data_IF_263234155167
#
_entry.id   IF_263234155167
#
_cell.length_a   1.000
_cell.length_b   1.000
_cell.length_c   1.000
_cell.angle_alpha   90.00
_cell.angle_beta   90.00
_cell.angle_gamma   90.00
#
_symmetry.space_group_name_H-M   'P 1'
#
loop_
_entity.id
_entity.type
_entity.pdbx_description
1 polymer ?
#
# COMPACT_ATOMS: atom_id res chain seq x y z
N UNK A 1 -0.99 9.03 8.23
CA UNK A 1 -2.19 7.88 8.08
C UNK A 1 -2.26 6.73 8.43
N UNK A 2 -3.56 6.68 9.14
CA UNK A 2 -4.24 5.95 10.48
C UNK A 2 -5.39 5.85 9.62
N UNK A 3 -6.34 4.39 9.28
CA UNK A 3 -7.56 4.15 9.13
C UNK A 3 -8.38 3.82 10.55
N UNK A 4 -9.51 3.69 11.24
CA UNK A 4 -10.10 2.96 11.90
C UNK A 4 -9.75 1.32 11.79
N UNK A 5 -10.00 0.84 12.53
CA UNK A 5 -9.98 -1.17 12.52
C UNK A 5 -11.14 -1.53 11.90
N UNK A 6 -12.26 -0.65 12.01
CA UNK A 6 -13.12 -1.17 11.03
C UNK A 6 -13.93 -1.96 11.73
N UNK A 7 -15.19 -2.49 10.88
CA UNK A 7 -16.30 -3.64 11.74
C UNK A 7 -15.64 -4.80 12.12
N UNK A 8 -15.56 -5.48 13.26
CA UNK A 8 -14.55 -6.87 13.63
C UNK A 8 -13.21 -7.13 13.07
N UNK A 9 -12.62 -6.10 12.78
CA UNK A 9 -11.33 -6.35 12.48
C UNK A 9 -11.44 -6.18 10.61
N UNK A 10 -12.52 -5.50 10.47
CA UNK A 10 -12.34 -5.45 8.90
C UNK A 10 -12.28 -3.63 8.51
N UNK A 11 -11.64 -3.26 8.12
CA UNK A 11 -11.30 -1.79 7.44
C UNK A 11 -10.61 -1.57 5.95
N UNK A 12 -10.65 -0.77 5.31
CA UNK A 12 -10.36 -0.08 3.86
C UNK A 12 -9.67 0.57 4.12
N UNK A 13 -8.63 0.94 3.47
CA UNK A 13 -7.65 2.24 2.92
C UNK A 13 -7.64 2.80 1.43
N UNK A 14 -7.66 3.79 1.23
CA UNK A 14 -7.73 4.19 -0.20
C UNK A 14 -6.20 4.30 0.15
N UNK A 15 -5.71 3.95 -0.96
CA UNK A 15 -3.97 4.03 -1.07
C UNK A 15 -3.77 4.99 -2.50
N UNK A 16 -3.85 6.46 -2.95
CA UNK A 16 -3.31 6.27 -3.90
C UNK A 16 -1.68 6.87 -3.78
N UNK A 17 -1.34 5.73 -5.38
CA UNK A 17 0.29 5.54 -5.64
C UNK A 17 0.36 6.99 -6.06
N UNK A 18 1.76 7.75 -5.55
CA UNK A 18 2.13 8.87 -5.80
C UNK A 18 3.02 7.96 -7.25
N UNK A 19 2.94 9.03 -8.23
CA UNK A 19 3.35 9.14 -9.32
C UNK A 19 5.08 9.17 -9.79
N UNK A 20 5.86 9.79 -8.58
CA UNK A 20 6.63 9.26 -8.22
C UNK A 20 7.29 8.04 -7.80
N UNK A 21 6.27 7.19 -7.39
CA UNK A 21 6.55 6.03 -6.38
C UNK A 21 7.40 4.78 -7.78
N UNK A 22 8.54 4.29 -7.79
CA UNK A 22 9.45 3.51 -8.73
C UNK A 22 8.09 2.42 -9.35
N UNK A 23 8.05 1.72 -9.85
CA UNK A 23 8.08 0.82 -10.34
C UNK A 23 8.54 -0.29 -9.90
N UNK A 24 7.83 -1.84 -9.52
CA UNK A 24 8.75 -2.97 -8.78
C UNK A 24 7.49 -3.72 -8.38
N UNK A 25 8.11 -4.93 -8.09
CA UNK A 25 7.51 -5.93 -7.95
C UNK A 25 7.37 -6.52 -6.31
N UNK A 26 8.51 -6.15 -5.64
CA UNK A 26 8.84 -6.43 -4.56
C UNK A 26 7.67 -5.27 -2.85
N UNK A 27 6.92 -4.91 -3.64
CA UNK A 27 6.37 -3.93 -2.59
C UNK A 27 5.14 -5.14 -1.68
N UNK A 28 5.21 -4.64 -0.28
CA UNK A 28 4.63 -5.28 0.65
C UNK A 28 3.77 -4.33 1.31
N UNK A 29 2.33 -4.62 2.14
CA UNK A 29 1.96 -3.54 2.62
C UNK A 29 1.91 -3.82 4.32
N UNK A 30 1.86 -3.43 5.51
CA UNK A 30 2.46 -3.26 6.39
C UNK A 30 1.31 -2.49 6.93
N UNK A 31 0.49 -3.33 8.51
CA UNK A 31 -0.20 -2.82 9.07
C UNK A 31 0.49 -2.37 10.71
N UNK A 32 0.62 -1.45 11.39
CA UNK A 32 0.65 -1.55 12.58
C UNK A 32 -0.20 -0.47 13.51
N UNK A 33 -0.13 -1.09 14.64
CA UNK A 33 -0.44 -0.06 16.00
C UNK A 33 -0.14 1.03 16.36
N UNK A 34 -0.54 2.37 16.11
CA UNK A 34 -0.13 3.51 16.63
C UNK A 34 -0.17 3.54 17.88
N UNK A 35 -0.21 2.58 19.27
CA UNK A 35 -0.46 2.86 20.22
C UNK A 35 0.91 1.72 21.00
N UNK A 36 0.97 0.58 20.08
CA UNK A 36 1.82 -0.08 20.80
C UNK A 36 2.39 -1.19 19.37
N UNK A 37 3.55 -0.62 19.62
CA UNK A 37 4.49 -0.88 18.40
C UNK A 37 4.88 -2.57 18.33
N UNK A 38 4.68 -3.61 19.35
CA UNK A 38 4.55 -5.04 19.44
C UNK A 38 3.93 -5.49 18.75
N UNK A 39 2.58 -4.83 18.24
CA UNK A 39 1.35 -5.43 17.18
C UNK A 39 1.58 -4.56 15.81
N UNK A 40 2.06 -4.96 15.27
CA UNK A 40 2.16 -5.71 13.69
C UNK A 40 1.99 -6.50 12.51
N UNK A 41 1.52 -6.36 11.37
CA UNK A 41 1.46 -7.46 10.82
C UNK A 41 1.89 -7.07 9.10
N UNK A 42 2.35 -7.98 8.14
CA UNK A 42 3.06 -7.51 6.64
C UNK A 42 2.30 -8.82 5.61
N UNK A 43 1.69 -8.50 4.70
CA UNK A 43 1.36 -9.27 3.54
C UNK A 43 2.10 -10.20 3.19
N UNK A 44 2.02 -11.72 3.41
CA UNK A 44 3.00 -12.52 2.83
C UNK A 44 3.33 -12.62 2.02
N UNK A 45 2.68 -11.76 0.57
CA UNK A 45 2.97 -11.92 -0.53
C UNK A 45 3.56 -10.28 -0.94
N UNK A 46 4.24 -10.70 -1.81
CA UNK A 46 4.70 -9.33 -2.60
C UNK A 46 3.57 -8.80 -3.53
N UNK A 47 3.73 -7.64 -4.58
CA UNK A 47 2.74 -6.99 -5.21
C UNK A 47 3.48 -6.10 -6.26
N UNK A 48 3.04 -6.27 -7.34
CA UNK A 48 3.92 -5.26 -8.51
C UNK A 48 3.19 -3.57 -8.29
N UNK A 49 3.90 -2.91 -8.05
CA UNK A 49 3.29 -1.25 -8.79
C UNK A 49 4.03 -1.50 -10.08
N UNK A 50 3.09 -1.00 -11.32
CA UNK A 50 3.30 -0.45 -12.34
C UNK A 50 3.86 0.60 -12.52
N UNK A 51 4.33 1.16 -13.54
CA UNK A 51 4.78 2.85 -14.08
C UNK A 51 3.18 2.81 -14.13
N UNK A 52 2.50 4.22 -13.96
CA UNK A 52 1.49 4.96 -14.32
C UNK A 52 1.47 4.55 -15.62
N UNK A 53 0.19 4.36 -16.47
CA UNK A 53 -0.24 4.04 -18.02
C UNK A 53 -0.14 5.69 -18.84
N UNK A 54 1.42 6.35 -18.76
CA UNK A 54 0.79 7.52 -19.26
C UNK A 54 0.55 7.13 -20.74
N UNK A 55 -0.60 7.70 -20.82
CA UNK A 55 -1.15 7.74 -22.44
C UNK A 55 0.11 8.97 -23.00
N UNK A 56 1.09 8.59 -23.96
CA UNK A 56 2.44 8.64 -24.91
C UNK A 56 2.04 10.26 -25.57
N UNK A 57 3.01 10.64 -26.10
CA UNK A 57 3.41 10.64 -27.29
C UNK A 57 4.46 10.07 -27.73
N UNK A 58 4.24 9.12 -28.80
CA UNK A 58 5.44 8.13 -28.96
C UNK A 58 6.26 9.09 -29.66
N UNK A 59 7.88 8.96 -29.43
CA UNK A 59 8.84 8.90 -30.32
C UNK A 59 9.65 7.74 -30.45
#
# INVERSE_FOLDING_TARGET
NSAPIGSNGQGSYNWDIPIDLAAGNNYKIKVASTTNSSINDTSDNTFTIVASPNTQPQQ
#
